data_IF_876294069290
#
_entry.id   IF_876294069290
#
_cell.length_a   1.000
_cell.length_b   1.000
_cell.length_c   1.000
_cell.angle_alpha   90.00
_cell.angle_beta   90.00
_cell.angle_gamma   90.00
#
_symmetry.space_group_name_H-M   'P 1'
#
loop_
_entity.id
_entity.type
_entity.pdbx_description
1 polymer ?
#
# COMPACT_ATOMS: atom_id res chain seq x y z
N UNK A 1 23.28 -1.27 -4.62
CA UNK A 1 22.40 0.12 -4.32
C UNK A 1 20.94 -1.10 -3.95
N UNK A 2 20.17 -0.65 -2.74
CA UNK A 2 18.70 -1.16 -2.17
C UNK A 2 18.23 -1.35 -3.63
N UNK A 3 17.53 -2.86 -3.58
CA UNK A 3 16.62 -3.11 -4.29
C UNK A 3 15.07 -3.27 -4.09
N UNK A 4 14.09 -2.52 -4.40
CA UNK A 4 12.53 -2.51 -3.52
C UNK A 4 11.57 -2.82 -5.01
N UNK A 5 11.00 -3.52 -4.49
CA UNK A 5 10.04 -4.58 -5.38
C UNK A 5 8.81 -3.20 -4.68
N UNK A 6 8.33 -2.91 -5.97
CA UNK A 6 7.26 -1.68 -6.08
C UNK A 6 6.21 -2.98 -6.11
N UNK A 7 4.72 -3.55 -5.44
CA UNK A 7 4.02 -4.28 -5.73
C UNK A 7 2.92 -3.11 -7.44
N UNK A 8 2.28 -4.43 -8.15
CA UNK A 8 1.40 -3.49 -9.11
C UNK A 8 0.84 -4.73 -8.95
N UNK A 9 -0.42 -4.04 -8.58
CA UNK A 9 -2.04 -4.70 -8.31
C UNK A 9 -2.74 -3.98 -8.98
N UNK A 10 -2.93 -3.39 -10.19
CA UNK A 10 -3.41 -1.96 -11.33
C UNK A 10 -3.82 -1.03 -10.31
N UNK A 11 -3.39 -0.75 -9.29
CA UNK A 11 -3.59 0.19 -8.11
C UNK A 11 -2.49 1.40 -7.85
N UNK A 12 -2.66 2.26 -7.90
CA UNK A 12 -1.84 3.49 -7.49
C UNK A 12 -0.84 4.36 -8.84
N UNK A 13 -0.81 5.17 -8.46
CA UNK A 13 0.74 5.59 -9.44
C UNK A 13 1.80 5.45 -9.28
N UNK A 14 2.39 4.07 -9.79
CA UNK A 14 3.56 3.32 -9.90
C UNK A 14 4.87 4.27 -10.26
N UNK A 15 4.29 5.06 -11.18
CA UNK A 15 5.52 6.00 -12.18
C UNK A 15 6.41 6.76 -11.01
N UNK A 16 5.42 7.69 -10.34
CA UNK A 16 5.95 8.84 -9.41
C UNK A 16 6.49 7.68 -8.08
N UNK A 17 6.13 6.82 -7.51
CA UNK A 17 6.44 5.80 -6.32
C UNK A 17 8.01 5.71 -6.96
N UNK A 18 8.16 5.08 -7.68
CA UNK A 18 9.10 4.71 -8.63
C UNK A 18 10.27 5.58 -8.63
N UNK A 19 9.95 6.93 -8.99
CA UNK A 19 10.82 7.92 -9.24
C UNK A 19 11.35 8.89 -7.75
N UNK A 20 10.52 8.77 -6.61
CA UNK A 20 10.98 8.86 -5.95
C UNK A 20 12.02 8.32 -4.76
N UNK A 21 11.69 7.00 -5.19
CA UNK A 21 12.53 5.66 -4.33
C UNK A 21 13.98 5.65 -5.20
N UNK A 22 14.32 6.19 -6.49
CA UNK A 22 15.25 6.06 -7.95
C UNK A 22 16.03 7.32 -7.40
N UNK A 23 15.24 8.42 -6.80
CA UNK A 23 16.06 9.78 -6.52
C UNK A 23 16.25 9.97 -4.62
N UNK A 24 16.13 8.92 -4.17
CA UNK A 24 16.30 8.51 -2.80
C UNK A 24 17.32 7.28 -2.71
N UNK A 25 17.98 7.14 -4.32
CA UNK A 25 19.39 6.26 -4.03
C UNK A 25 18.85 4.78 -4.34
N UNK A 26 17.66 4.68 -4.38
CA UNK A 26 17.32 2.76 -4.60
C UNK A 26 17.25 2.44 -6.01
N UNK A 27 17.37 1.09 -6.19
CA UNK A 27 16.80 0.48 -7.77
C UNK A 27 15.68 -0.09 -7.12
N UNK A 28 14.65 0.01 -8.40
CA UNK A 28 12.84 -0.52 -8.38
C UNK A 28 12.45 -1.15 -9.40
N UNK A 29 11.87 -2.00 -9.10
CA UNK A 29 11.39 -3.28 -10.01
C UNK A 29 9.95 -3.29 -9.51
N UNK A 30 9.34 -3.03 -10.44
CA UNK A 30 7.58 -3.13 -10.77
C UNK A 30 6.95 -4.46 -11.12
N UNK A 31 6.18 -5.08 -9.89
CA UNK A 31 6.27 -6.69 -9.76
C UNK A 31 5.33 -7.12 -9.20
N UNK A 32 4.22 -8.12 -9.88
CA UNK A 32 3.09 -8.51 -9.31
C UNK A 32 3.78 -10.38 -9.09
N UNK A 33 5.08 -10.46 -9.12
CA UNK A 33 5.32 -11.68 -9.06
C UNK A 33 6.43 -11.88 -7.74
N UNK A 34 5.43 -12.99 -6.77
CA UNK A 34 5.63 -13.37 -5.29
C UNK A 34 7.15 -13.55 -5.04
N UNK A 35 8.10 -13.71 -5.75
CA UNK A 35 9.00 -14.48 -6.00
C UNK A 35 10.09 -12.92 -5.90
N UNK A 36 9.88 -12.08 -6.52
CA UNK A 36 10.51 -10.87 -6.60
C UNK A 36 10.07 -9.93 -5.24
N UNK A 37 8.99 -9.76 -5.02
CA UNK A 37 8.53 -9.12 -3.68
C UNK A 37 9.07 -10.31 -2.46
N UNK A 38 9.59 -11.40 -2.66
CA UNK A 38 9.99 -12.30 -1.33
C UNK A 38 12.14 -11.75 -1.51
N UNK A 39 12.31 -11.65 -2.78
CA UNK A 39 13.62 -11.53 -3.54
C UNK A 39 14.15 -10.03 -2.99
N UNK A 40 13.25 -9.02 -3.21
CA UNK A 40 13.97 -7.64 -2.85
C UNK A 40 14.26 -7.38 -1.33
N UNK A 41 14.71 -6.09 -1.68
CA UNK A 41 15.52 -5.68 0.04
C UNK A 41 14.67 -5.28 0.73
N UNK A 42 13.88 -4.59 0.14
CA UNK A 42 12.43 -4.24 0.51
C UNK A 42 11.34 -4.05 -0.30
N UNK A 43 9.72 -3.64 0.23
CA UNK A 43 8.85 -3.70 -0.64
C UNK A 43 7.96 -2.27 -0.47
N UNK A 44 7.15 -2.08 -1.41
CA UNK A 44 6.95 -0.74 -1.40
C UNK A 44 5.08 -1.46 -1.29
N UNK A 45 4.13 -1.09 -1.00
CA UNK A 45 2.69 -1.38 -1.19
C UNK A 45 2.05 0.19 -1.41
N UNK A 46 1.84 0.57 -2.68
CA UNK A 46 1.39 2.04 -3.49
C UNK A 46 -0.26 1.38 -3.36
N UNK A 47 -0.94 2.87 -3.58
CA UNK A 47 -2.04 2.39 -3.91
C UNK A 47 -3.11 3.57 -3.99
N UNK A 48 -3.83 3.87 -4.79
CA UNK A 48 -4.90 4.87 -5.08
C UNK A 48 -6.68 4.34 -5.57
N UNK A 49 -7.39 5.05 -5.11
CA UNK A 49 -8.76 4.64 -5.25
C UNK A 49 -9.25 3.93 -4.53
N UNK A 50 -10.37 2.80 -4.25
CA UNK A 50 -11.18 2.52 -3.23
C UNK A 50 -10.49 1.26 -2.98
N UNK A 51 -10.84 1.06 -1.70
CA UNK A 51 -10.29 -0.32 -0.47
C UNK A 51 -10.63 -1.93 -1.04
N UNK A 52 -11.93 -1.32 -1.53
CA UNK A 52 -12.40 -2.97 -1.75
C UNK A 52 -12.01 -3.37 -2.79
N UNK A 53 -11.96 -3.15 -4.03
CA UNK A 53 -11.47 -2.76 -5.68
C UNK A 53 -10.05 -3.22 -4.98
N UNK A 54 -9.48 -2.58 -4.34
CA UNK A 54 -7.74 -2.59 -4.12
C UNK A 54 -7.71 -4.02 -3.65
N UNK A 55 -8.10 -4.61 -2.30
CA UNK A 55 -8.50 -6.20 -1.80
C UNK A 55 -8.54 -6.98 -2.81
N UNK A 56 -9.47 -6.98 -3.59
CA UNK A 56 -10.42 -7.63 -5.04
C UNK A 56 -8.53 -8.04 -5.63
N UNK A 57 -8.50 -6.59 -6.09
CA UNK A 57 -7.19 -6.65 -7.35
C UNK A 57 -6.02 -7.62 -6.37
N UNK A 58 -5.44 -7.69 -5.47
CA UNK A 58 -4.54 -8.36 -4.49
C UNK A 58 -5.08 -9.92 -4.33
N UNK A 59 -6.05 -10.31 -3.84
CA UNK A 59 -6.23 -11.46 -4.39
C UNK A 59 -6.57 -12.04 -5.29
N UNK A 60 -6.98 -11.49 -6.36
CA UNK A 60 -7.26 -12.27 -7.87
C UNK A 60 -5.53 -12.39 -8.27
N UNK A 61 -4.76 -11.89 -7.64
CA UNK A 61 -3.33 -12.17 -8.12
C UNK A 61 -2.30 -12.75 -7.05
N UNK A 62 -3.11 -13.45 -5.96
CA UNK A 62 -2.49 -14.28 -5.07
C UNK A 62 -0.98 -13.09 -4.50
N UNK A 63 -1.26 -12.34 -4.67
CA UNK A 63 -0.82 -11.18 -3.84
C UNK A 63 -0.72 -10.66 -1.66
N UNK A 64 -2.01 -11.50 -1.47
CA UNK A 64 -2.07 -11.55 0.00
C UNK A 64 -0.63 -12.16 0.99
N UNK A 65 -0.71 -13.47 0.39
CA UNK A 65 0.35 -13.71 1.41
C UNK A 65 1.81 -13.99 1.05
N UNK A 66 2.37 -13.39 -0.32
CA UNK A 66 4.04 -12.47 -0.48
C UNK A 66 3.69 -11.59 0.54
N UNK A 67 3.07 -10.63 0.38
CA UNK A 67 2.88 -9.52 1.20
C UNK A 67 2.74 -9.92 2.84
N UNK A 68 2.28 -10.39 2.92
CA UNK A 68 2.16 -10.83 5.00
C UNK A 68 3.45 -11.86 5.13
N UNK A 69 4.06 -12.73 4.32
CA UNK A 69 5.28 -13.56 4.44
C UNK A 69 6.27 -12.15 4.60
N UNK A 70 6.29 -11.50 3.55
CA UNK A 70 7.30 -10.36 3.76
C UNK A 70 7.44 -9.35 4.94
N UNK A 71 6.53 -9.00 5.23
CA UNK A 71 5.99 -8.09 6.70
C UNK A 71 6.52 -9.51 7.68
N UNK A 72 6.34 -10.37 7.78
CA UNK A 72 6.59 -11.56 8.97
C UNK A 72 8.06 -11.51 8.95
N UNK A 73 8.92 -11.36 7.96
CA UNK A 73 10.30 -11.64 7.90
C UNK A 73 10.84 -10.44 8.47
N UNK A 74 10.50 -9.56 8.47
CA UNK A 74 10.60 -8.56 9.31
C UNK A 74 11.70 -7.54 8.00
N UNK A 75 12.09 -8.09 6.80
CA UNK A 75 11.82 -6.97 6.19
C UNK A 75 10.98 -5.68 5.88
N UNK A 76 11.70 -4.01 5.62
CA UNK A 76 11.25 -2.95 5.49
C UNK A 76 10.27 -3.01 4.63
N UNK A 77 9.12 -2.55 5.09
CA UNK A 77 7.60 -2.56 4.10
C UNK A 77 7.63 -1.04 4.36
N UNK A 78 6.93 -0.66 3.02
CA UNK A 78 5.99 0.75 3.17
C UNK A 78 4.92 0.93 2.31
N UNK A 79 4.11 1.25 3.50
CA UNK A 79 2.42 1.51 2.57
C UNK A 79 1.91 2.47 2.22
N UNK A 80 1.84 3.27 0.82
CA UNK A 80 1.57 4.70 0.89
C UNK A 80 0.05 4.93 0.44
N UNK A 81 -0.40 6.00 0.89
CA UNK A 81 -1.67 6.19 0.92
C UNK A 81 -2.82 5.06 1.22
N UNK A 82 -3.33 4.26 0.03
CA UNK A 82 -4.47 3.23 0.06
C UNK A 82 -3.29 2.05 0.63
N UNK A 83 -2.45 2.22 0.16
CA UNK A 83 -1.37 0.81 0.71
C UNK A 83 -1.42 0.85 1.97
N UNK A 84 -1.35 2.01 2.60
CA UNK A 84 -1.24 1.47 4.04
C UNK A 84 -2.71 1.45 4.42
N UNK A 85 -3.92 2.17 4.44
CA UNK A 85 -5.18 1.70 4.84
C UNK A 85 -5.41 0.30 4.52
N UNK A 86 -4.84 -0.64 3.67
CA UNK A 86 -5.21 -2.45 3.53
C UNK A 86 -4.37 -2.67 4.72
N UNK A 87 -3.50 -2.40 4.92
CA UNK A 87 -2.65 -2.94 6.22
C UNK A 87 -3.45 -3.30 7.77
N UNK A 88 -4.59 -2.21 7.34
CA UNK A 88 -5.46 -2.37 8.83
C UNK A 88 -6.76 -3.91 8.65
N UNK A 89 -7.65 -3.84 9.81
CA UNK A 89 -8.14 -5.04 9.46
C UNK A 89 -9.69 -5.18 8.38
N UNK A 90 -9.90 -3.71 7.76
CA UNK A 90 -10.98 -3.18 6.86
C UNK A 90 -10.92 -1.36 7.28
N UNK A 91 -11.83 -1.09 6.19
CA UNK A 91 -12.79 0.09 6.03
C UNK A 91 -14.06 0.62 6.06
N UNK A 92 -14.40 1.67 6.24
CA UNK A 92 -15.73 2.63 6.24
C UNK A 92 -16.08 2.58 4.89
N UNK A 93 -15.15 2.79 3.78
CA UNK A 93 -15.60 2.54 2.84
C UNK A 93 -16.15 1.54 1.88
N UNK A 94 -16.05 0.53 2.53
CA UNK A 94 -16.14 -1.02 2.06
C UNK A 94 -16.49 -1.73 2.96
N UNK A 95 -16.48 -3.33 2.17
CA UNK A 95 -17.20 -4.87 3.28
C UNK A 95 -15.95 -5.91 3.11
N UNK A 96 -14.75 -5.62 2.12
CA UNK A 96 -13.60 -6.56 2.04
C UNK A 96 -12.91 -6.26 3.17
N UNK A 97 -12.83 -7.43 3.96
CA UNK A 97 -11.57 -7.56 5.00
C UNK A 97 -9.75 -7.18 4.66
N UNK A 98 -9.22 -6.16 5.14
CA UNK A 98 -7.96 -5.68 4.84
C UNK A 98 -7.05 -6.77 4.98
N UNK A 99 -5.45 -6.49 4.98
CA UNK A 99 -4.67 -7.75 5.51
C UNK A 99 -4.99 -7.72 6.66
N UNK A 100 -5.06 -7.40 7.80
CA UNK A 100 -4.95 -7.93 9.37
C UNK A 100 -3.68 -7.83 9.75
N UNK A 101 -2.64 -6.63 9.23
CA UNK A 101 -1.39 -6.75 9.60
C UNK A 101 -1.21 -6.02 10.84
N UNK A 102 -2.25 -4.57 11.32
CA UNK A 102 -2.43 -4.21 12.05
C UNK A 102 -4.11 -3.76 12.62
N UNK A 103 -3.88 -4.05 13.82
CA UNK A 103 -5.84 -3.99 14.15
C UNK A 103 -6.33 -2.84 14.26
N UNK A 104 -7.37 -2.53 13.37
CA UNK A 104 -8.52 -1.35 13.26
C UNK A 104 -8.90 -1.22 12.46
N UNK A 105 -9.93 -0.17 12.04
CA UNK A 105 -10.45 0.41 11.45
C UNK A 105 -10.36 1.55 10.67
N UNK A 106 -9.95 0.97 9.10
CA UNK A 106 -9.83 3.02 8.39
C UNK A 106 -11.57 3.23 8.56
N UNK A 107 -11.13 4.57 8.91
CA UNK A 107 -12.86 5.33 9.22
C UNK A 107 -13.14 6.44 8.60
N UNK A 108 -14.19 6.71 7.81
CA UNK A 108 -14.39 8.37 7.16
C UNK A 108 -14.12 9.70 7.69
N UNK A 109 -13.50 10.66 7.63
CA UNK A 109 -13.47 11.87 8.49
C UNK A 109 -15.19 12.41 8.77
N UNK A 110 -14.93 13.03 10.27
CA UNK A 110 -16.17 13.03 10.00
C UNK A 110 -16.39 15.11 10.42
N UNK A 111 -17.18 15.43 9.75
CA UNK A 111 -17.41 16.38 9.04
C UNK A 111 -17.11 17.65 10.28
N UNK A 112 -16.26 18.61 10.40
CA UNK A 112 -15.85 19.63 11.52
C UNK A 112 -15.72 20.80 10.64
N UNK A 113 -16.51 21.92 11.28
CA UNK A 113 -16.14 23.40 10.77
C UNK A 113 -14.51 23.44 10.00
N UNK A 114 -14.40 24.15 8.84
CA UNK A 114 -13.53 23.87 7.83
C UNK A 114 -12.89 23.42 7.49
N UNK A 115 -13.35 22.06 7.49
CA UNK A 115 -12.49 20.41 7.07
C UNK A 115 -13.43 20.24 5.92
N UNK A 116 -12.97 20.26 4.52
CA UNK A 116 -13.30 19.78 3.85
C UNK A 116 -12.99 18.30 3.59
N UNK A 117 -14.05 17.51 3.18
CA UNK A 117 -13.94 16.25 2.33
C UNK A 117 -14.04 15.79 1.12
N UNK A 118 -12.94 14.66 0.85
CA UNK A 118 -11.90 14.20 1.44
C UNK A 118 -11.14 15.94 1.47
N UNK A 119 -10.34 15.19 2.81
CA UNK A 119 -8.89 16.40 2.66
C UNK A 119 -8.09 15.88 1.86
N UNK A 120 -7.90 17.17 1.05
CA UNK A 120 -6.96 17.71 0.11
C UNK A 120 -5.94 18.97 0.73
N UNK A 121 -4.82 18.37 0.47
CA UNK A 121 -3.42 19.92 0.32
C UNK A 121 -2.19 19.54 1.55
N UNK A 122 -1.94 20.38 1.74
CA UNK A 122 -0.99 20.39 2.80
C UNK A 122 -0.84 20.28 4.13
N UNK A 123 -0.72 18.86 5.39
CA UNK A 123 -0.90 19.30 6.98
C UNK A 123 0.74 18.81 7.26
N UNK A 124 0.91 19.12 8.49
CA UNK A 124 1.92 19.06 9.33
C UNK A 124 1.72 18.12 10.01
N UNK A 125 2.88 17.16 10.57
CA UNK A 125 2.87 16.11 11.25
C UNK A 125 3.33 16.31 12.23
#
# INVERSE_FOLDING_TARGET
>A
MTQIAVIDYDMGNLHSACKGLQKAGATTIITDSAREIEGADAVVLPGVGAFDPAMQHLRSRDLVEPIKTVIASGKPFLGICLGLQILFDGSEEGKESGLGIIPGWVRRFRKEPNMTIPHMGWNTL
#
